data_IF_970965103197
#
_entry.id   IF_970965103197
#
_cell.length_a   1.000
_cell.length_b   1.000
_cell.length_c   1.000
_cell.angle_alpha   90.00
_cell.angle_beta   90.00
_cell.angle_gamma   90.00
#
_symmetry.space_group_name_H-M   'P 1'
#
loop_
_entity.id
_entity.type
_entity.pdbx_description
1 polymer ?
#
# COMPACT_ATOMS: atom_id res chain seq x y z
N UNK A 1 -7.12 -3.77 28.03
CA UNK A 1 -6.84 -4.03 26.72
C UNK A 1 -7.34 -2.67 25.75
N UNK A 2 -8.34 -1.82 25.83
CA UNK A 2 -8.93 -0.76 25.04
C UNK A 2 -8.35 0.22 23.78
N UNK A 3 -6.87 0.01 24.60
CA UNK A 3 -6.29 1.63 24.03
C UNK A 3 -4.98 1.07 22.92
N UNK A 4 -4.86 -0.36 22.71
CA UNK A 4 -3.90 -0.90 22.10
C UNK A 4 -4.70 -1.47 20.79
N UNK A 5 -5.97 -2.08 20.69
CA UNK A 5 -6.70 -1.96 19.18
C UNK A 5 -7.23 -0.46 18.68
N UNK A 6 -7.30 0.41 19.68
CA UNK A 6 -8.18 1.59 19.03
C UNK A 6 -6.33 2.36 18.18
N UNK A 7 -5.54 2.15 18.75
CA UNK A 7 -4.66 2.86 17.72
C UNK A 7 -3.98 1.49 16.46
N UNK A 8 -4.13 0.67 16.69
CA UNK A 8 -3.86 -0.20 15.43
C UNK A 8 -4.64 -0.51 14.29
N UNK A 9 -6.38 0.24 14.66
CA UNK A 9 -7.59 0.49 14.13
C UNK A 9 -7.19 2.30 13.35
N UNK A 10 -6.90 3.01 14.44
CA UNK A 10 -6.39 4.75 13.72
C UNK A 10 -5.38 4.30 12.59
N UNK A 11 -4.30 3.51 13.30
CA UNK A 11 -2.99 3.27 12.03
C UNK A 11 -3.75 2.55 10.40
N UNK A 12 -4.22 1.86 10.78
CA UNK A 12 -4.88 1.05 9.58
C UNK A 12 -5.69 1.86 8.99
N UNK A 13 -6.16 3.00 9.46
CA UNK A 13 -7.44 4.00 9.22
C UNK A 13 -6.69 5.13 7.96
N UNK A 14 -5.66 5.26 8.90
CA UNK A 14 -4.23 6.41 8.42
C UNK A 14 -3.76 6.42 7.04
N UNK A 15 -3.23 4.93 7.09
CA UNK A 15 -2.21 4.25 5.96
C UNK A 15 -3.44 4.23 4.99
N UNK A 16 -5.05 3.80 4.67
CA UNK A 16 -5.72 3.87 3.93
C UNK A 16 -6.55 5.35 3.30
N UNK A 17 -6.21 6.63 4.30
CA UNK A 17 -6.47 7.35 3.67
C UNK A 17 -5.35 8.01 2.87
N UNK A 18 -3.99 7.89 3.20
CA UNK A 18 -2.81 8.18 2.62
C UNK A 18 -2.86 7.52 1.18
N UNK A 19 -3.16 6.26 1.04
CA UNK A 19 -3.08 5.07 -0.24
C UNK A 19 -4.17 5.98 -1.24
N UNK A 20 -5.36 6.38 -0.23
CA UNK A 20 -6.50 6.49 -1.31
C UNK A 20 -5.91 7.91 -1.85
N UNK A 21 -5.60 8.84 -1.10
CA UNK A 21 -4.76 10.73 -1.75
C UNK A 21 -3.58 10.35 -2.78
N UNK A 22 -2.93 9.17 -2.46
CA UNK A 22 -1.89 9.06 -3.63
C UNK A 22 -2.79 8.64 -4.95
N UNK A 23 -3.18 7.63 -4.94
CA UNK A 23 -4.11 6.75 -5.76
C UNK A 23 -5.19 7.99 -6.61
N UNK A 24 -5.20 8.79 -6.00
CA UNK A 24 -6.55 10.13 -6.29
C UNK A 24 -5.43 11.25 -7.20
N UNK A 25 -4.06 10.99 -7.00
CA UNK A 25 -3.10 12.12 -7.15
C UNK A 25 -2.61 11.26 -8.99
N UNK A 26 -2.48 10.14 -8.83
CA UNK A 26 -1.85 9.64 -10.08
C UNK A 26 -3.15 9.26 -10.89
N UNK A 27 -4.51 9.25 -10.66
CA UNK A 27 -5.32 9.06 -11.43
C UNK A 27 -5.27 10.29 -12.43
N UNK A 28 -5.48 11.78 -12.11
CA UNK A 28 -5.27 13.14 -12.47
C UNK A 28 -4.27 13.12 -13.42
N UNK A 29 -3.17 12.80 -12.63
CA UNK A 29 -1.51 11.95 -13.64
C UNK A 29 -2.04 11.51 -14.50
N UNK A 30 -2.76 10.55 -14.49
CA UNK A 30 -2.39 9.74 -15.78
C UNK A 30 -3.78 10.08 -16.82
N UNK A 31 -4.52 10.79 -16.62
CA UNK A 31 -5.96 11.79 -17.28
C UNK A 31 -4.79 12.93 -17.79
N UNK A 32 -3.93 13.60 -17.23
CA UNK A 32 -2.99 14.54 -17.84
C UNK A 32 -2.19 14.24 -18.70
N UNK A 33 -1.32 13.03 -18.63
CA UNK A 33 -0.30 12.46 -19.72
C UNK A 33 -1.11 11.69 -20.77
N UNK A 34 -2.01 10.74 -20.37
CA UNK A 34 -2.69 9.70 -21.00
C UNK A 34 -3.91 10.06 -21.57
N UNK A 35 -4.65 10.68 -21.01
CA UNK A 35 -5.77 11.10 -21.41
C UNK A 35 -7.13 10.25 -20.78
N UNK A 36 -8.43 10.68 -20.25
CA UNK A 36 -9.16 9.72 -19.27
C UNK A 36 -9.60 8.68 -19.70
N UNK A 37 -9.21 8.04 -20.80
CA UNK A 37 -10.06 6.55 -21.67
C UNK A 37 -8.89 6.06 -20.73
N UNK A 38 -7.38 6.23 -20.80
CA UNK A 38 -6.78 5.12 -19.75
C UNK A 38 -7.39 4.73 -17.97
N UNK A 39 -7.42 5.96 -17.36
CA UNK A 39 -7.80 6.17 -16.25
C UNK A 39 -9.82 5.26 -16.20
N UNK A 40 -10.17 5.67 -17.22
CA UNK A 40 -11.51 4.64 -17.26
C UNK A 40 -11.53 2.99 -17.32
N UNK A 41 -10.62 2.78 -18.13
CA UNK A 41 -9.65 1.08 -18.63
C UNK A 41 -9.62 0.71 -17.03
N UNK A 42 -8.68 1.23 -16.27
CA UNK A 42 -7.75 0.82 -14.99
C UNK A 42 -8.85 0.74 -14.16
N UNK A 43 -10.06 1.20 -14.00
CA UNK A 43 -10.92 1.48 -13.34
C UNK A 43 -12.02 0.32 -13.74
N UNK A 44 -12.24 0.32 -15.20
CA UNK A 44 -12.63 -0.79 -15.84
C UNK A 44 -12.23 -2.33 -15.01
N UNK A 45 -10.64 -2.28 -15.42
CA UNK A 45 -10.36 -3.44 -15.03
C UNK A 45 -10.45 -3.69 -13.82
N UNK A 46 -10.08 -2.88 -12.55
CA UNK A 46 -10.23 -3.17 -11.17
C UNK A 46 -11.56 -3.97 -10.39
N UNK A 47 -12.65 -3.31 -11.71
CA UNK A 47 -14.03 -3.28 -11.13
C UNK A 47 -14.16 -5.23 -11.41
N UNK A 48 -14.00 -5.03 -12.82
CA UNK A 48 -14.20 -6.70 -13.20
C UNK A 48 -13.72 -7.93 -12.48
N UNK A 49 -12.11 -7.72 -12.27
CA UNK A 49 -11.06 -8.38 -11.65
C UNK A 49 -11.75 -8.78 -10.13
N UNK A 50 -13.01 -8.10 -9.67
CA UNK A 50 -13.79 -8.39 -8.32
C UNK A 50 -14.58 -8.60 -8.76
N UNK A 51 -15.17 -8.61 -9.80
CA UNK A 51 -16.69 -9.02 -9.88
C UNK A 51 -17.00 -10.24 -10.77
N UNK A 52 -16.09 -10.15 -11.96
CA UNK A 52 -16.11 -11.43 -12.43
C UNK A 52 -14.90 -11.13 -13.45
N UNK A 53 -13.82 -12.54 -12.92
CA UNK A 53 -12.25 -12.71 -13.38
C UNK A 53 -12.43 -13.14 -14.94
N UNK A 54 -13.46 -13.55 -15.41
CA UNK A 54 -12.87 -14.04 -17.00
C UNK A 54 -13.32 -13.19 -17.83
N UNK A 55 -14.44 -12.22 -17.76
CA UNK A 55 -14.83 -10.62 -18.32
C UNK A 55 -13.35 -10.03 -18.16
N UNK A 56 -12.65 -9.66 -16.83
CA UNK A 56 -11.51 -8.93 -17.35
C UNK A 56 -10.69 -9.98 -17.82
N UNK A 57 -10.18 -11.15 -17.79
CA UNK A 57 -9.12 -11.70 -18.99
C UNK A 57 -10.12 -11.56 -20.52
N UNK A 58 -10.73 -11.53 -19.94
CA UNK A 58 -11.64 -11.08 -22.32
C UNK A 58 -11.68 -9.85 -22.32
N UNK A 59 -11.69 -8.50 -21.34
CA UNK A 59 -11.28 -7.82 -21.89
C UNK A 59 -9.89 -7.22 -22.37
N UNK A 60 -8.63 -7.90 -21.65
CA UNK A 60 -7.23 -7.85 -21.32
C UNK A 60 -6.75 -8.60 -22.87
N UNK A 61 -7.76 -9.43 -23.31
CA UNK A 61 -6.96 -10.51 -24.47
C UNK A 61 -7.56 -9.36 -25.83
N UNK A 62 -8.25 -8.57 -25.78
CA UNK A 62 -9.00 -7.50 -26.79
C UNK A 62 -8.28 -6.25 -26.72
N UNK A 63 -7.01 -6.26 -25.98
CA UNK A 63 -6.55 -4.81 -25.91
C UNK A 63 -5.37 -4.04 -26.19
N UNK A 64 -5.43 -3.49 -27.13
CA UNK A 64 -4.17 -3.29 -27.80
C UNK A 64 -2.53 -3.31 -27.53
N UNK A 65 -1.74 -3.85 -27.36
CA UNK A 65 -0.30 -3.82 -27.19
C UNK A 65 0.53 -2.61 -26.60
N UNK A 66 0.12 -1.76 -26.95
CA UNK A 66 0.20 0.02 -26.18
C UNK A 66 -0.40 -0.02 -25.47
N UNK A 67 -1.72 -0.14 -25.25
CA UNK A 67 -2.49 0.20 -24.03
C UNK A 67 -2.72 -0.82 -22.90
N UNK A 68 -2.19 -1.93 -22.90
CA UNK A 68 -1.65 -3.17 -22.37
C UNK A 68 -0.66 -2.60 -21.34
N UNK A 69 0.53 -2.09 -21.96
CA UNK A 69 1.80 -1.39 -21.94
C UNK A 69 1.50 -0.61 -20.52
N UNK A 70 0.74 0.59 -21.29
CA UNK A 70 -0.06 1.86 -19.96
C UNK A 70 -0.98 1.36 -18.67
N UNK A 71 -1.18 -0.09 -19.03
CA UNK A 71 -2.08 -0.50 -18.30
C UNK A 71 -1.31 -1.07 -17.08
N UNK A 72 -0.62 -2.16 -17.42
CA UNK A 72 0.60 -1.88 -16.58
C UNK A 72 1.46 -1.52 -15.96
N UNK A 73 1.82 -0.26 -16.53
CA UNK A 73 2.51 0.72 -15.65
C UNK A 73 1.89 1.70 -14.67
N UNK A 74 0.33 1.70 -15.50
CA UNK A 74 -0.58 2.40 -14.35
C UNK A 74 -0.82 1.24 -13.34
N UNK A 75 -1.11 0.41 -13.10
CA UNK A 75 -1.07 -0.56 -12.08
C UNK A 75 -0.03 -0.82 -11.14
N UNK A 76 1.35 -1.21 -11.45
CA UNK A 76 2.24 -1.31 -11.22
C UNK A 76 2.89 0.27 -10.16
N UNK A 77 2.65 1.09 -10.96
CA UNK A 77 2.69 2.17 -9.74
C UNK A 77 1.55 2.63 -8.82
N UNK A 78 0.53 2.30 -9.14
CA UNK A 78 -0.58 2.14 -8.14
C UNK A 78 -0.01 1.16 -6.60
N UNK A 79 0.68 0.10 -7.19
CA UNK A 79 1.11 -0.82 -6.29
C UNK A 79 2.85 -0.43 -5.51
N UNK A 80 3.51 0.40 -5.89
CA UNK A 80 4.52 1.06 -5.54
C UNK A 80 4.31 2.28 -4.92
N UNK A 81 3.00 2.86 -5.33
CA UNK A 81 2.49 3.79 -4.04
C UNK A 81 1.90 3.58 -2.95
N UNK A 82 1.41 2.32 -3.22
CA UNK A 82 0.59 1.61 -1.91
C UNK A 82 2.05 1.23 -0.47
N UNK A 83 2.67 -0.02 -1.43
CA UNK A 83 4.00 -0.15 -0.92
C UNK A 83 4.64 1.00 0.06
N UNK A 84 5.39 2.10 -0.80
CA UNK A 84 6.03 2.97 -0.23
C UNK A 84 5.30 3.72 1.00
N UNK A 85 3.69 3.80 0.85
CA UNK A 85 3.21 4.62 2.37
C UNK A 85 3.00 3.28 2.94
N UNK A 86 3.10 2.74 2.92
CA UNK A 86 3.12 1.09 4.10
C UNK A 86 4.11 1.08 4.62
N UNK A 87 5.02 1.21 4.24
CA UNK A 87 6.66 1.74 4.29
C UNK A 87 7.37 2.55 5.37
N UNK A 88 6.36 4.02 5.03
CA UNK A 88 6.47 4.67 5.60
C UNK A 88 6.15 4.70 6.85
N UNK A 89 4.83 4.17 6.93
CA UNK A 89 3.90 4.29 8.09
C UNK A 89 4.83 2.85 9.37
N UNK A 90 5.09 1.90 8.40
CA UNK A 90 5.95 1.14 9.49
C UNK A 90 6.76 1.64 9.70
N UNK A 91 7.70 2.29 8.94
CA UNK A 91 9.42 3.12 9.63
C UNK A 91 8.58 4.11 10.96
N UNK A 92 7.25 4.51 10.55
CA UNK A 92 6.84 5.74 11.73
C UNK A 92 6.68 5.02 13.03
N UNK A 93 5.87 3.48 13.17
CA UNK A 93 5.23 2.72 14.04
C UNK A 93 7.12 2.62 14.60
N UNK A 94 8.11 1.50 13.78
CA UNK A 94 9.51 0.92 14.38
C UNK A 94 9.68 2.08 15.45
N UNK A 95 9.83 3.60 14.61
CA UNK A 95 10.51 4.50 15.70
C UNK A 95 10.13 5.31 16.78
N UNK A 96 8.94 5.04 16.66
CA UNK A 96 8.11 5.45 17.90
C UNK A 96 8.49 4.39 18.83
N UNK A 97 7.89 3.31 18.16
CA UNK A 97 8.25 1.55 19.40
C UNK A 97 10.19 1.61 20.07
N UNK A 98 10.43 1.92 19.34
CA UNK A 98 12.15 2.15 19.51
C UNK A 98 12.48 3.30 20.57
N UNK A 99 11.70 4.51 20.27
CA UNK A 99 11.72 5.60 21.46
C UNK A 99 11.13 5.34 22.42
N UNK A 100 9.66 4.76 23.02
CA UNK A 100 9.52 3.97 24.46
C UNK A 100 10.02 2.69 24.58
N UNK A 101 10.83 2.07 23.87
CA UNK A 101 11.16 0.73 24.77
C UNK A 101 12.62 0.28 24.51
N UNK A 102 13.22 1.56 23.97
CA UNK A 102 14.53 1.60 23.17
C UNK A 102 15.18 0.31 22.42
N UNK A 103 16.28 0.71 22.13
CA UNK A 103 17.15 -0.59 20.67
C UNK A 103 16.51 -2.01 20.96
N UNK A 104 16.66 -2.42 20.09
CA UNK A 104 16.43 -4.13 20.16
C UNK A 104 17.42 -4.82 21.02
N UNK A 105 18.73 -4.48 20.51
CA UNK A 105 19.81 -4.93 20.98
C UNK A 105 20.18 -4.34 22.37
N UNK A 106 19.91 -3.42 23.19
CA UNK A 106 19.93 -2.63 24.16
C UNK A 106 18.84 -3.61 25.11
N UNK A 107 17.89 -3.87 25.01
CA UNK A 107 16.84 -4.39 25.01
C UNK A 107 17.22 -6.38 25.30
N UNK A 108 17.56 -6.75 23.94
CA UNK A 108 18.25 -7.94 24.29
C UNK A 108 19.21 -8.19 25.22
N UNK A 109 19.96 -7.08 25.36
CA UNK A 109 21.72 -7.20 26.37
C UNK A 109 20.87 -7.10 27.86
N UNK A 110 19.69 -6.16 28.12
CA UNK A 110 19.17 -5.90 29.46
C UNK A 110 18.55 -7.12 29.72
N UNK A 111 17.90 -8.00 29.22
CA UNK A 111 17.41 -9.59 29.24
C UNK A 111 18.18 -10.73 29.33
N UNK A 112 19.54 -10.89 28.86
CA UNK A 112 20.15 -11.53 29.25
C UNK A 112 21.26 -10.97 30.68
N UNK A 113 21.26 -9.83 30.77
CA UNK A 113 22.03 -9.20 32.04
C UNK A 113 21.07 -9.91 33.43
N UNK A 114 19.34 -9.67 33.15
CA UNK A 114 18.62 -9.99 34.35
C UNK A 114 18.40 -11.67 34.17
N UNK A 115 18.78 -12.85 33.44
CA UNK A 115 18.59 -14.14 33.21
C UNK A 115 19.51 -14.72 33.65
N UNK A 116 20.02 -14.34 34.67
CA UNK A 116 21.11 -15.04 35.42
C UNK A 116 22.11 -16.37 35.23
N UNK A 117 22.35 -16.80 34.56
CA UNK A 117 23.03 -17.95 34.01
C UNK A 117 23.39 -19.03 34.98
N UNK A 118 22.27 -19.71 35.07
CA UNK A 118 22.23 -20.75 35.87
C UNK A 118 23.39 -21.99 35.35
#
# INVERSE_FOLDING_TARGET
>A
MSSADDQTTTTSSELRADIRRLGDLLGETLVRQEGPELLELVEKVRRLTREDGEAAAELLRGTELETAAKLVRAFSTYFHLANVTEQVHRGRELRAKRAAEGGLLARTADRLKDADPE
#
